data_IF_796366537632
#
_entry.id   IF_796366537632
#
_cell.length_a   1.000
_cell.length_b   1.000
_cell.length_c   1.000
_cell.angle_alpha   90.00
_cell.angle_beta   90.00
_cell.angle_gamma   90.00
#
_symmetry.space_group_name_H-M   'P 1'
#
loop_
_entity.id
_entity.type
_entity.pdbx_description
1 polymer ?
#
# COMPACT_ATOMS: atom_id res chain seq x y z
N UNK A 1 2.14 -8.89 22.27
CA UNK A 1 1.31 -8.22 21.15
C UNK A 1 0.67 -9.10 20.71
N UNK A 2 -0.78 -9.30 20.93
CA UNK A 2 -1.42 -10.07 19.96
C UNK A 2 -1.15 -10.87 18.43
N UNK A 3 -0.64 -11.70 17.79
CA UNK A 3 -0.47 -11.76 16.02
C UNK A 3 -2.02 -11.68 15.20
N UNK A 4 -2.11 -10.22 15.42
CA UNK A 4 -3.37 -10.72 14.21
C UNK A 4 -3.85 -11.52 13.34
N UNK A 5 -5.01 -12.37 13.22
CA UNK A 5 -4.72 -13.15 12.24
C UNK A 5 -4.80 -12.43 10.99
N UNK A 6 -4.62 -13.51 9.99
CA UNK A 6 -4.52 -13.54 8.72
C UNK A 6 -5.48 -14.81 7.67
N UNK A 7 -6.17 -14.67 7.53
CA UNK A 7 -7.42 -15.26 6.80
C UNK A 7 -7.07 -15.22 5.21
N UNK A 8 -6.99 -16.73 4.67
CA UNK A 8 -6.73 -16.56 3.04
C UNK A 8 -7.65 -17.24 2.40
N UNK A 9 -8.12 -16.45 1.25
CA UNK A 9 -9.81 -17.11 0.17
C UNK A 9 -9.25 -17.04 -1.24
N UNK A 10 -9.71 -17.62 -2.09
CA UNK A 10 -9.82 -17.50 -3.25
C UNK A 10 -10.95 -16.97 -4.01
N UNK A 11 -10.51 -15.99 -4.70
CA UNK A 11 -11.66 -15.49 -5.72
C UNK A 11 -12.71 -16.80 -6.15
N UNK A 12 -13.83 -15.39 -5.73
CA UNK A 12 -15.28 -16.32 -5.45
C UNK A 12 -15.63 -17.33 -4.64
N UNK A 13 -14.54 -17.08 -3.29
CA UNK A 13 -15.01 -17.47 -2.16
C UNK A 13 -15.73 -16.82 -1.34
N UNK A 14 -16.25 -17.84 -0.10
CA UNK A 14 -17.16 -17.11 0.52
C UNK A 14 -16.66 -16.70 1.71
N UNK A 15 -16.75 -15.52 2.32
CA UNK A 15 -16.58 -15.13 4.02
C UNK A 15 -17.64 -15.63 5.05
N UNK A 16 -17.66 -16.10 5.98
CA UNK A 16 -18.39 -16.60 6.86
C UNK A 16 -18.41 -15.84 8.44
N UNK A 17 -19.42 -15.16 9.12
CA UNK A 17 -19.45 -14.71 10.33
C UNK A 17 -18.63 -15.95 11.12
N UNK A 18 -17.81 -16.06 11.86
CA UNK A 18 -17.41 -17.24 12.89
C UNK A 18 -19.14 -17.12 13.94
N UNK A 19 -18.78 -18.53 14.25
CA UNK A 19 -20.23 -18.89 15.44
C UNK A 19 -19.77 -18.48 16.58
N UNK A 20 -20.27 -17.94 17.18
CA UNK A 20 -20.17 -18.12 19.09
C UNK A 20 -20.82 -19.20 19.45
N UNK A 21 -19.72 -19.11 20.62
CA UNK A 21 -19.92 -20.86 21.51
C UNK A 21 -20.95 -21.15 21.32
N UNK A 22 -22.23 -20.87 21.37
CA UNK A 22 -23.33 -21.42 21.38
C UNK A 22 -24.16 -22.33 20.01
N UNK A 23 -23.08 -21.59 18.26
CA UNK A 23 -23.17 -22.50 17.91
C UNK A 23 -22.85 -23.68 17.00
N UNK A 24 -23.58 -24.62 16.45
CA UNK A 24 -23.21 -25.82 16.28
C UNK A 24 -21.72 -25.45 15.40
N UNK A 25 -20.65 -26.36 15.68
CA UNK A 25 -19.56 -25.98 15.33
C UNK A 25 -19.72 -26.07 13.28
N UNK A 26 -19.52 -24.88 12.81
CA UNK A 26 -19.31 -24.81 11.14
C UNK A 26 -18.03 -26.38 10.80
N UNK A 27 -18.71 -27.42 10.79
CA UNK A 27 -17.76 -28.41 9.95
C UNK A 27 -16.91 -27.32 9.27
N UNK A 28 -15.49 -27.54 9.72
CA UNK A 28 -14.25 -27.01 10.07
C UNK A 28 -14.38 -27.32 8.01
N UNK A 29 -14.91 -26.30 7.15
CA UNK A 29 -14.34 -26.62 5.68
C UNK A 29 -12.70 -25.85 5.48
N UNK A 30 -11.71 -26.59 6.75
CA UNK A 30 -10.10 -26.71 6.18
C UNK A 30 -9.90 -27.03 4.80
N UNK A 31 -10.41 -27.24 4.44
CA UNK A 31 -10.20 -28.27 2.83
C UNK A 31 -10.76 -26.63 2.24
N UNK A 32 -9.48 -26.07 1.58
CA UNK A 32 -10.12 -25.43 0.02
C UNK A 32 -10.18 -23.58 0.51
N UNK A 33 -9.89 -23.34 0.55
CA UNK A 33 -9.46 -21.40 0.33
C UNK A 33 -11.24 -20.86 0.05
N UNK A 34 -12.46 -21.95 -0.32
CA UNK A 34 -13.48 -21.78 -0.69
C UNK A 34 -14.70 -21.03 0.08
N UNK A 35 -14.28 -21.33 1.72
CA UNK A 35 -14.97 -20.69 2.79
C UNK A 35 -14.58 -20.68 3.91
N UNK A 36 -14.53 -19.47 4.35
CA UNK A 36 -13.22 -19.16 4.98
C UNK A 36 -14.05 -18.36 6.48
N UNK A 37 -14.23 -19.00 7.85
CA UNK A 37 -14.76 -17.88 8.61
C UNK A 37 -13.62 -16.66 8.98
N UNK A 38 -14.37 -15.60 9.70
CA UNK A 38 -13.66 -14.76 9.64
C UNK A 38 -14.22 -13.99 10.82
N UNK A 39 -13.54 -12.92 12.16
CA UNK A 39 -14.12 -12.58 13.32
C UNK A 39 -15.20 -11.74 12.55
N UNK A 40 -16.29 -11.91 13.74
CA UNK A 40 -17.65 -11.33 13.63
C UNK A 40 -17.09 -9.87 13.12
N UNK A 41 -16.07 -8.87 14.27
CA UNK A 41 -16.18 -7.79 14.22
C UNK A 41 -15.81 -7.68 12.50
N UNK A 42 -14.92 -8.28 11.81
CA UNK A 42 -14.26 -8.08 10.19
C UNK A 42 -15.84 -8.16 9.50
N UNK A 43 -16.24 -9.63 9.98
CA UNK A 43 -17.50 -9.66 8.81
C UNK A 43 -18.53 -8.54 8.78
N UNK A 44 -19.06 -7.95 10.20
CA UNK A 44 -20.00 -6.56 10.19
C UNK A 44 -19.17 -5.45 9.44
N UNK A 45 -18.07 -5.12 9.87
CA UNK A 45 -17.51 -4.38 8.88
C UNK A 45 -17.61 -4.33 7.78
N UNK A 46 -17.44 -5.28 6.99
CA UNK A 46 -17.23 -5.51 5.35
C UNK A 46 -19.25 -5.37 4.91
N UNK A 47 -20.02 -6.07 5.70
CA UNK A 47 -21.03 -6.28 5.71
C UNK A 47 -21.87 -4.98 5.54
N UNK A 48 -21.26 -3.89 7.04
CA UNK A 48 -21.59 -2.41 6.40
C UNK A 48 -21.65 -1.72 5.12
N UNK A 49 -20.45 -2.31 4.47
CA UNK A 49 -20.13 -1.65 3.15
C UNK A 49 -21.00 -1.76 2.34
N UNK A 50 -21.73 -3.22 2.32
CA UNK A 50 -22.32 -3.32 1.14
C UNK A 50 -24.10 -2.68 1.51
N UNK A 51 -24.00 -2.49 2.50
CA UNK A 51 -25.64 -2.14 2.83
C UNK A 51 -25.63 -0.51 2.95
N UNK A 52 -24.76 0.14 3.21
CA UNK A 52 -24.29 1.63 2.72
C UNK A 52 -24.03 2.02 1.69
N UNK A 53 -24.50 1.34 0.47
CA UNK A 53 -23.75 1.49 -0.90
C UNK A 53 -24.99 2.28 -1.71
N UNK A 54 -25.03 3.63 -1.37
CA UNK A 54 -25.94 4.52 -2.09
C UNK A 54 -24.38 5.17 -3.29
N UNK A 55 -22.91 4.53 -2.69
CA UNK A 55 -22.03 4.56 -3.51
C UNK A 55 -21.68 3.40 -4.72
N UNK A 56 -22.18 3.24 -5.55
CA UNK A 56 -21.73 1.90 -6.12
C UNK A 56 -20.02 1.88 -6.77
N UNK A 57 -19.21 1.54 -6.13
CA UNK A 57 -17.91 1.88 -6.02
C UNK A 57 -17.60 0.56 -5.37
N UNK A 58 -18.16 0.17 -4.14
CA UNK A 58 -17.83 -1.24 -3.13
C UNK A 58 -18.21 -2.25 -3.74
N UNK A 59 -19.43 -2.23 -4.57
CA UNK A 59 -19.99 -3.40 -5.22
C UNK A 59 -18.80 -4.39 -6.05
N UNK A 60 -18.05 -4.26 -6.73
CA UNK A 60 -17.49 -5.27 -7.45
C UNK A 60 -16.57 -5.76 -7.09
N UNK A 61 -16.12 -5.49 -5.53
CA UNK A 61 -15.31 -6.51 -4.64
C UNK A 61 -16.18 -7.83 -4.00
N UNK A 62 -17.05 -7.66 -3.07
CA UNK A 62 -17.65 -8.13 -2.53
C UNK A 62 -18.97 -7.79 -2.71
N UNK A 63 -19.90 -9.08 -2.82
CA UNK A 63 -21.98 -9.92 -3.30
C UNK A 63 -22.02 -10.45 -1.27
N UNK A 64 -22.98 -9.50 -1.21
CA UNK A 64 -24.12 -10.77 -0.46
C UNK A 64 -25.02 -11.19 -0.54
N UNK A 65 -24.51 -12.62 -0.37
CA UNK A 65 -25.41 -14.01 -0.48
C UNK A 65 -25.64 -15.26 0.18
N UNK A 66 -25.91 -15.67 0.54
CA UNK A 66 -26.03 -17.12 1.59
C UNK A 66 -25.31 -18.33 0.68
N UNK A 67 -24.15 -19.21 1.62
CA UNK A 67 -23.82 -19.89 1.66
C UNK A 67 -24.26 -21.37 2.83
N UNK A 68 -24.95 -22.29 2.17
CA UNK A 68 -25.37 -23.69 3.00
C UNK A 68 -26.30 -23.05 4.35
N UNK A 69 -27.37 -22.19 3.83
CA UNK A 69 -28.27 -21.46 4.68
C UNK A 69 -27.85 -20.37 5.90
N UNK A 70 -26.83 -20.12 5.60
CA UNK A 70 -25.82 -19.11 6.61
C UNK A 70 -25.40 -17.47 5.81
N UNK A 71 -25.45 -16.41 5.96
CA UNK A 71 -25.08 -15.41 5.47
C UNK A 71 -23.63 -15.14 5.02
N UNK A 72 -23.59 -14.94 3.76
CA UNK A 72 -22.20 -14.94 3.21
C UNK A 72 -22.10 -13.50 2.59
N UNK A 73 -20.28 -13.56 2.76
CA UNK A 73 -19.95 -12.42 1.61
C UNK A 73 -19.26 -12.99 0.32
N UNK A 74 -19.70 -13.38 -1.01
CA UNK A 74 -18.78 -13.99 -1.90
C UNK A 74 -17.62 -12.57 -2.15
N UNK A 75 -16.46 -13.09 -2.31
CA UNK A 75 -15.64 -12.46 -3.00
C UNK A 75 -15.75 -12.20 -4.74
N UNK A 76 -15.77 -11.27 -5.65
CA UNK A 76 -16.04 -11.04 -6.37
C UNK A 76 -14.47 -11.35 -7.52
N UNK A 77 -14.11 -10.79 -8.48
CA UNK A 77 -13.11 -11.27 -9.08
C UNK A 77 -11.92 -10.34 -9.08
N UNK A 78 -11.48 -10.50 -8.00
CA UNK A 78 -10.30 -9.73 -7.34
C UNK A 78 -9.45 -10.26 -6.76
N UNK A 79 -7.87 -9.78 -6.55
CA UNK A 79 -6.84 -10.74 -5.79
C UNK A 79 -6.13 -9.77 -5.10
N UNK A 80 -5.31 -9.66 -4.08
CA UNK A 80 -4.65 -9.19 -3.44
C UNK A 80 -5.21 -8.71 -1.44
N UNK A 81 -4.63 -8.39 -0.94
CA UNK A 81 -4.81 -7.99 0.51
C UNK A 81 -5.94 -7.11 0.88
N UNK A 82 -6.66 -6.62 1.95
CA UNK A 82 -7.48 -5.64 2.58
C UNK A 82 -7.57 -6.08 4.03
N UNK A 83 -7.19 -5.13 4.95
CA UNK A 83 -6.95 -5.26 6.09
C UNK A 83 -8.26 -4.39 6.83
N UNK A 84 -9.02 -5.03 7.97
CA UNK A 84 -10.21 -4.25 8.17
C UNK A 84 -9.70 -3.65 9.64
N UNK A 85 -10.19 -2.22 10.18
CA UNK A 85 -9.61 -1.52 11.54
C UNK A 85 -9.69 -2.52 12.63
N UNK A 86 -10.46 -3.23 12.75
CA UNK A 86 -10.40 -4.09 14.01
C UNK A 86 -8.85 -4.91 13.64
N UNK A 87 -8.01 -4.90 12.61
CA UNK A 87 -6.75 -5.38 12.02
C UNK A 87 -6.68 -6.76 11.67
N UNK A 88 -7.78 -7.45 11.11
CA UNK A 88 -7.93 -9.10 10.71
C UNK A 88 -7.47 -8.60 9.10
N UNK A 89 -6.77 -9.41 8.67
CA UNK A 89 -6.09 -8.99 7.08
C UNK A 89 -6.34 -10.34 6.43
N UNK A 90 -7.28 -9.87 5.47
CA UNK A 90 -8.34 -11.05 4.54
C UNK A 90 -7.34 -11.09 3.31
N UNK A 91 -6.77 -12.48 2.74
CA UNK A 91 -5.88 -12.15 1.32
C UNK A 91 -6.79 -12.76 1.00
N UNK A 92 -6.88 -12.83 -0.82
CA UNK A 92 -7.57 -13.13 -1.61
C UNK A 92 -6.70 -13.35 -2.69
N UNK A 93 -6.52 -15.00 -3.17
CA UNK A 93 -5.59 -15.40 -3.83
C UNK A 93 -6.48 -15.81 -5.04
N UNK A 94 -5.64 -15.83 -6.46
CA UNK A 94 -6.61 -16.16 -7.69
C UNK A 94 -6.39 -17.82 -7.42
N UNK A 95 -7.75 -18.22 -8.50
CA UNK A 95 -7.96 -19.67 -8.84
C UNK A 95 -6.99 -20.13 -9.64
N UNK A 96 -5.92 -20.35 -9.78
CA UNK A 96 -5.28 -20.85 -10.82
C UNK A 96 -5.19 -21.99 -11.31
N UNK A 97 -5.52 -23.38 -10.21
CA UNK A 97 -5.38 -24.48 -11.01
C UNK A 97 -7.09 -25.02 -10.77
N UNK A 98 -7.40 -26.12 -11.19
CA UNK A 98 -8.55 -26.84 -11.24
C UNK A 98 -8.44 -27.70 -9.73
N UNK A 99 -7.84 -28.15 -9.33
CA UNK A 99 -7.02 -28.97 -8.34
C UNK A 99 -7.10 -28.14 -6.69
N UNK A 100 -8.37 -28.61 -5.96
CA UNK A 100 -9.07 -28.21 -4.94
C UNK A 100 -7.80 -28.31 -3.76
N UNK A 101 -6.70 -28.44 -3.75
CA UNK A 101 -5.82 -29.12 -2.83
C UNK A 101 -4.63 -28.01 -2.62
N UNK A 102 -4.15 -26.81 -3.42
CA UNK A 102 -3.02 -26.49 -3.79
C UNK A 102 -2.79 -25.13 -2.39
N UNK A 103 -1.78 -25.40 -1.63
CA UNK A 103 -1.34 -24.64 -0.85
C UNK A 103 -1.15 -23.22 -0.84
N UNK A 104 -2.15 -22.40 -0.33
CA UNK A 104 -1.96 -21.33 -0.54
C UNK A 104 -0.63 -20.22 -0.42
N UNK A 105 0.28 -20.94 -0.39
CA UNK A 105 1.80 -20.61 -0.49
C UNK A 105 2.36 -20.20 -2.19
N UNK A 106 1.95 -21.63 -2.71
CA UNK A 106 1.61 -21.90 -3.99
C UNK A 106 1.23 -20.76 -4.84
N UNK A 107 0.21 -20.88 -4.58
CA UNK A 107 -0.85 -19.46 -5.08
C UNK A 107 -0.36 -18.58 -5.12
N UNK A 108 0.07 -18.02 -4.02
CA UNK A 108 0.71 -16.37 -3.21
C UNK A 108 1.95 -16.34 -4.44
N UNK A 109 2.86 -17.08 -4.37
CA UNK A 109 4.33 -16.96 -5.42
C UNK A 109 3.71 -16.79 -6.93
N UNK A 110 2.73 -17.57 -7.23
CA UNK A 110 2.10 -17.07 -8.73
C UNK A 110 1.73 -15.80 -8.32
N UNK A 111 0.62 -15.26 -7.63
CA UNK A 111 0.38 -13.96 -7.93
C UNK A 111 1.43 -12.77 -7.71
N UNK A 112 2.38 -13.12 -7.00
CA UNK A 112 3.52 -12.39 -6.78
C UNK A 112 4.26 -11.97 -7.85
N UNK A 113 4.29 -13.72 -8.85
CA UNK A 113 4.94 -13.56 -10.13
C UNK A 113 4.37 -12.55 -11.47
N UNK A 114 3.06 -12.74 -11.11
CA UNK A 114 1.60 -11.95 -11.95
C UNK A 114 2.12 -10.60 -11.45
N UNK A 115 1.66 -10.16 -10.34
CA UNK A 115 2.15 -8.85 -9.64
C UNK A 115 3.10 -7.98 -10.69
N UNK A 116 4.09 -8.67 -10.69
CA UNK A 116 5.82 -7.90 -11.35
C UNK A 116 5.44 -7.96 -12.81
N UNK A 117 4.36 -8.21 -13.21
CA UNK A 117 4.28 -7.74 -14.55
C UNK A 117 3.50 -6.69 -15.04
N UNK A 118 2.45 -6.17 -13.80
CA UNK A 118 1.39 -5.28 -14.14
C UNK A 118 2.50 -4.29 -14.16
N UNK A 119 1.67 -2.99 -15.60
CA UNK A 119 2.42 -2.00 -15.90
C UNK A 119 3.34 -1.48 -14.77
N UNK A 120 1.71 -0.99 -13.95
CA UNK A 120 1.45 -0.40 -12.80
C UNK A 120 1.67 -0.27 -11.32
N UNK A 121 2.60 -1.66 -11.33
CA UNK A 121 3.35 -2.02 -10.27
C UNK A 121 4.34 -1.59 -9.51
N UNK A 122 4.61 -1.12 -8.28
CA UNK A 122 6.35 -0.84 -8.06
C UNK A 122 6.79 -2.24 -8.04
N UNK A 123 6.28 -3.65 -7.97
CA UNK A 123 7.02 -4.56 -7.87
C UNK A 123 8.11 -4.69 -9.48
N UNK A 124 7.79 -4.20 -9.61
CA UNK A 124 8.82 -4.76 -11.76
C UNK A 124 10.58 -4.34 -11.10
N UNK A 125 10.84 -3.17 -9.77
CA UNK A 125 11.86 -3.00 -9.52
C UNK A 125 12.46 -3.49 -8.44
N UNK A 126 11.79 -4.78 -7.75
CA UNK A 126 11.86 -4.96 -6.57
C UNK A 126 13.16 -6.44 -7.02
N UNK A 127 14.41 -6.23 -6.34
CA UNK A 127 15.35 -7.53 -6.11
C UNK A 127 14.92 -8.75 -5.72
N UNK A 128 15.28 -10.02 -6.89
CA UNK A 128 14.51 -11.10 -7.21
C UNK A 128 14.64 -12.14 -5.97
N UNK A 129 15.97 -11.30 -5.24
CA UNK A 129 16.65 -12.23 -4.57
C UNK A 129 16.22 -12.26 -2.72
N UNK A 130 15.26 -11.29 -2.38
CA UNK A 130 14.32 -11.39 -1.65
C UNK A 130 13.05 -11.56 -1.27
N UNK A 131 12.86 -12.12 -2.69
CA UNK A 131 11.37 -12.30 -2.34
C UNK A 131 11.27 -13.87 -1.97
N UNK A 132 12.79 -15.05 -1.92
CA UNK A 132 12.59 -16.42 -1.31
C UNK A 132 11.71 -16.67 -0.05
N UNK A 133 10.89 -15.35 0.55
CA UNK A 133 10.27 -15.54 2.05
C UNK A 133 9.20 -16.18 1.42
N UNK A 134 8.86 -17.06 0.68
CA UNK A 134 7.74 -17.68 0.52
C UNK A 134 6.48 -17.95 1.49
N UNK A 135 6.57 -18.37 2.66
CA UNK A 135 6.03 -17.98 3.98
C UNK A 135 5.37 -16.76 4.20
N UNK A 136 5.38 -15.71 3.82
CA UNK A 136 4.86 -14.87 4.42
C UNK A 136 3.56 -14.09 3.87
N UNK A 137 2.54 -13.50 4.56
CA UNK A 137 1.25 -13.34 4.11
C UNK A 137 1.67 -12.29 3.25
N UNK A 138 0.76 -11.60 2.20
CA UNK A 138 1.08 -11.24 1.22
C UNK A 138 1.38 -9.69 1.35
N UNK A 139 0.84 -8.94 2.48
CA UNK A 139 0.69 -7.18 3.14
C UNK A 139 2.57 -7.16 3.98
N UNK A 140 2.91 -8.27 4.29
CA UNK A 140 4.20 -8.51 4.85
C UNK A 140 5.39 -8.41 3.62
N UNK A 141 5.13 -9.35 2.26
CA UNK A 141 5.83 -8.88 1.22
C UNK A 141 5.46 -7.63 0.80
N UNK A 142 5.07 -7.03 0.63
CA UNK A 142 4.68 -5.58 0.28
C UNK A 142 5.75 -4.98 1.19
N UNK A 143 5.25 -4.86 2.83
CA UNK A 143 5.95 -3.96 3.51
C UNK A 143 7.36 -4.03 3.34
N UNK A 144 8.18 -5.50 3.17
CA UNK A 144 9.42 -5.93 2.77
C UNK A 144 10.17 -4.85 1.85
N UNK A 145 9.17 -5.30 0.63
CA UNK A 145 9.87 -4.74 -0.25
C UNK A 145 9.98 -3.11 -0.17
N UNK A 146 9.00 -2.17 0.04
CA UNK A 146 8.97 -1.18 0.56
C UNK A 146 10.31 -0.15 1.99
N UNK A 147 10.52 -1.58 2.86
CA UNK A 147 11.32 -1.11 3.93
C UNK A 147 13.04 -1.74 3.24
N UNK A 148 12.98 -2.68 1.99
CA UNK A 148 13.92 -2.47 1.66
C UNK A 148 14.47 -1.36 0.79
N UNK A 149 13.50 -0.80 -0.18
CA UNK A 149 13.61 0.18 -1.08
C UNK A 149 13.76 1.17 0.26
N UNK A 150 13.00 1.57 1.02
CA UNK A 150 13.62 2.47 2.20
C UNK A 150 15.14 2.71 2.38
N UNK A 151 15.56 1.46 3.03
CA UNK A 151 16.92 0.92 3.65
C UNK A 151 17.70 1.40 2.81
N UNK A 152 17.79 1.28 0.75
CA UNK A 152 18.69 1.68 0.33
C UNK A 152 18.70 2.85 0.25
N UNK A 153 17.25 3.67 -0.29
CA UNK A 153 17.41 5.09 -0.27
C UNK A 153 18.03 6.07 0.97
N UNK A 154 17.98 5.22 2.38
CA UNK A 154 19.12 5.97 3.67
C UNK A 154 20.18 5.71 2.98
N UNK A 155 20.77 4.77 2.65
CA UNK A 155 22.09 4.60 2.29
C UNK A 155 23.06 5.47 1.44
N UNK A 156 21.63 6.10 0.34
CA UNK A 156 22.41 6.76 -0.75
C UNK A 156 21.79 8.19 -0.06
N UNK A 157 21.62 8.24 1.05
CA UNK A 157 21.17 9.74 1.51
C UNK A 157 19.89 10.46 1.40
N UNK A 158 19.31 10.75 2.66
CA UNK A 158 18.24 11.74 2.84
C UNK A 158 18.50 12.65 1.84
N UNK A 159 17.67 13.12 1.00
CA UNK A 159 17.89 14.04 0.38
C UNK A 159 17.15 15.66 1.46
N UNK A 160 18.05 16.66 1.21
CA UNK A 160 17.41 17.70 1.77
C UNK A 160 17.11 19.19 1.13
N UNK A 161 16.75 20.31 1.08
CA UNK A 161 16.77 21.21 0.11
C UNK A 161 16.46 22.52 0.97
N UNK A 162 17.28 23.25 0.32
CA UNK A 162 17.43 24.75 0.67
C UNK A 162 15.95 25.32 1.25
N UNK A 163 15.12 25.68 2.39
CA UNK A 163 14.06 26.85 2.26
C UNK A 163 14.72 27.99 2.63
N UNK A 164 13.69 29.42 2.19
CA UNK A 164 14.20 30.23 2.90
C UNK A 164 12.97 30.53 3.85
N UNK A 165 13.89 30.71 4.98
CA UNK A 165 13.26 30.72 6.32
C UNK A 165 12.89 32.62 6.88
N UNK A 166 12.26 32.90 7.07
CA UNK A 166 11.99 34.06 8.09
C UNK A 166 11.86 34.16 9.38
N UNK A 167 12.49 34.69 9.86
CA UNK A 167 12.72 34.34 11.71
C UNK A 167 12.81 36.11 12.38
N UNK A 168 12.71 35.85 13.83
CA UNK A 168 12.94 37.08 14.43
C UNK A 168 13.63 36.85 15.40
N UNK A 169 15.45 36.69 15.02
CA UNK A 169 16.19 36.27 15.94
C UNK A 169 17.11 37.66 16.39
N UNK A 170 17.93 36.97 17.90
CA UNK A 170 18.60 37.83 18.60
C UNK A 170 20.09 37.74 17.52
N UNK A 171 19.93 36.94 16.86
CA UNK A 171 21.36 37.19 15.46
C UNK A 171 21.29 37.10 14.66
N UNK A 172 21.88 38.48 14.17
CA UNK A 172 22.08 38.46 12.63
C UNK A 172 22.75 37.39 11.56
N UNK A 173 21.45 36.94 10.62
CA UNK A 173 22.08 35.87 9.82
C UNK A 173 21.72 35.50 8.60
N UNK A 174 22.28 35.77 7.62
CA UNK A 174 21.28 35.90 6.16
C UNK A 174 21.18 37.40 5.97
N UNK A 175 19.93 37.69 5.35
CA UNK A 175 19.33 39.03 4.78
C UNK A 175 18.59 39.82 5.80
N UNK A 176 18.78 40.89 6.54
CA UNK A 176 17.78 41.47 7.24
C UNK A 176 16.78 41.92 6.42
N UNK A 177 15.53 42.11 6.55
CA UNK A 177 14.30 42.69 6.44
C UNK A 177 13.78 43.91 6.56
N UNK A 178 14.37 44.80 6.31
CA UNK A 178 14.27 46.21 6.57
C UNK A 178 12.94 46.88 6.78
N UNK A 179 12.08 46.36 6.31
CA UNK A 179 10.63 46.86 6.54
C UNK A 179 9.60 45.94 7.58
N UNK A 180 10.49 44.70 7.98
CA UNK A 180 10.03 44.05 8.93
C UNK A 180 10.27 44.51 10.11
N UNK A 181 12.10 44.64 10.12
CA UNK A 181 12.59 44.96 11.13
C UNK A 181 11.59 46.81 11.69
N UNK A 182 11.74 47.15 11.14
CA UNK A 182 10.97 48.69 11.61
C UNK A 182 9.97 48.36 12.05
N UNK A 183 8.54 47.48 11.49
CA UNK A 183 7.45 46.97 11.91
C UNK A 183 7.32 46.55 13.24
N UNK A 184 8.43 45.54 13.01
CA UNK A 184 8.23 44.39 14.46
C UNK A 184 8.85 44.82 15.67
N UNK A 185 10.55 45.17 15.27
CA UNK A 185 11.36 45.52 15.97
C UNK A 185 11.62 46.84 16.45
N UNK A 186 10.90 47.74 16.55
CA UNK A 186 10.76 49.04 16.33
C UNK A 186 11.51 49.08 18.25
N UNK A 187 10.71 48.50 19.17
CA UNK A 187 11.03 48.44 20.71
C UNK A 187 11.80 47.34 20.99
N UNK A 188 12.27 46.56 20.12
CA UNK A 188 13.11 45.24 20.57
C UNK A 188 14.15 45.20 19.76
N UNK A 189 15.21 46.56 19.96
CA UNK A 189 16.40 46.58 18.97
C UNK A 189 17.35 45.63 19.15
N UNK A 190 17.29 44.17 20.20
CA UNK A 190 18.31 42.88 20.20
C UNK A 190 17.69 42.03 19.16
N UNK A 191 16.64 41.96 18.98
CA UNK A 191 16.34 41.01 17.60
C UNK A 191 15.91 42.02 16.27
N UNK A 192 16.76 40.82 15.14
CA UNK A 192 16.72 40.93 14.27
C UNK A 192 16.16 40.40 12.98
N UNK A 193 14.76 41.20 12.05
CA UNK A 193 13.99 40.13 11.37
C UNK A 193 14.81 39.78 10.00
N UNK A 194 15.23 38.54 9.81
CA UNK A 194 16.17 38.31 8.84
C UNK A 194 15.34 36.99 7.62
N UNK A 195 15.85 37.28 6.88
CA UNK A 195 15.57 36.05 6.08
C UNK A 195 16.61 35.45 5.81
N UNK A 196 17.34 33.84 5.80
CA UNK A 196 17.96 33.14 5.37
C UNK A 196 17.86 31.42 4.66
N UNK A 197 18.52 31.16 3.61
CA UNK A 197 18.39 29.75 3.75
C UNK A 197 18.77 28.58 4.63
N UNK A 198 17.68 27.50 5.04
CA UNK A 198 17.92 26.75 5.60
C UNK A 198 18.04 25.62 5.17
N UNK A 199 18.83 24.67 5.18
CA UNK A 199 19.28 23.35 4.84
C UNK A 199 17.96 22.44 5.51
N UNK A 200 17.09 22.02 4.91
CA UNK A 200 15.67 20.92 5.97
C UNK A 200 15.59 19.61 5.16
N UNK A 201 15.22 19.02 5.79
CA UNK A 201 15.03 17.75 5.38
C UNK A 201 13.27 17.74 4.92
N UNK A 202 12.69 18.67 5.45
CA UNK A 202 11.73 18.80 5.12
C UNK A 202 10.64 19.20 4.15
N UNK A 203 10.37 17.83 3.10
CA UNK A 203 10.25 17.78 2.05
C UNK A 203 9.51 16.80 1.50
N UNK A 204 8.61 17.77 0.54
CA UNK A 204 7.13 16.39 0.53
C UNK A 204 7.56 14.41 0.45
N UNK A 205 8.39 14.34 -0.04
CA UNK A 205 8.51 12.90 -0.38
C UNK A 205 9.07 12.52 0.97
N UNK A 206 9.90 13.11 1.84
CA UNK A 206 10.01 12.87 2.79
C UNK A 206 9.37 12.24 3.83
N UNK A 207 8.14 13.30 4.28
CA UNK A 207 7.21 13.27 4.53
C UNK A 207 6.74 12.17 4.47
N UNK A 208 5.78 11.73 3.90
CA UNK A 208 5.11 10.85 2.81
C UNK A 208 6.13 9.35 2.69
N UNK A 209 7.42 9.33 2.90
CA UNK A 209 8.32 8.24 3.48
C UNK A 209 7.79 8.08 5.21
N UNK A 210 7.63 9.13 5.84
CA UNK A 210 7.29 9.30 7.32
C UNK A 210 6.29 8.91 7.73
N UNK A 211 5.30 9.00 6.87
CA UNK A 211 4.02 8.97 6.89
C UNK A 211 3.60 7.22 6.74
N UNK A 212 4.20 6.92 6.12
CA UNK A 212 4.21 5.24 5.27
C UNK A 212 4.92 3.91 6.04
N UNK A 213 6.24 4.84 7.00
CA UNK A 213 7.28 4.07 8.52
C UNK A 213 5.94 3.63 9.14
N UNK A 214 5.55 5.11 9.65
CA UNK A 214 4.23 4.88 10.57
C UNK A 214 2.90 4.27 10.56
N UNK A 215 2.82 4.17 9.33
CA UNK A 215 1.39 3.10 8.89
C UNK A 215 2.10 1.37 9.12
N UNK A 216 3.03 1.27 8.40
CA UNK A 216 3.97 0.06 8.32
C UNK A 216 4.35 -0.55 9.56
N UNK A 217 4.45 0.91 10.36
CA UNK A 217 4.91 0.03 11.95
C UNK A 217 3.87 -0.04 13.01
N UNK A 218 2.36 0.27 12.49
CA UNK A 218 1.52 -0.11 12.94
C UNK A 218 0.65 -1.60 12.69
N UNK A 219 1.13 -1.88 11.66
CA UNK A 219 0.24 -2.87 10.47
C UNK A 219 1.06 -4.19 10.24
N UNK A 220 1.79 -3.73 10.23
CA UNK A 220 3.27 -4.97 10.38
C UNK A 220 3.28 -6.03 11.10
N UNK A 221 2.93 -7.61 11.14
CA UNK A 221 3.30 -8.53 11.73
C UNK A 221 4.61 -9.55 12.46
N UNK A 222 4.85 -9.14 10.97
CA UNK A 222 6.61 -10.12 10.98
C UNK A 222 7.21 -9.18 11.88
N UNK A 223 8.01 -9.86 13.12
CA UNK A 223 9.04 -9.47 13.87
C UNK A 223 10.16 -8.78 13.43
N UNK A 224 10.51 -8.94 12.01
CA UNK A 224 11.64 -8.74 11.16
C UNK A 224 11.52 -7.62 10.53
N UNK A 225 10.32 -7.24 10.05
CA UNK A 225 9.84 -6.33 9.51
C UNK A 225 9.45 -5.33 10.25
N UNK A 226 8.97 -5.22 11.45
CA UNK A 226 8.52 -4.61 12.75
C UNK A 226 9.76 -3.72 13.28
N UNK A 227 10.61 -4.55 13.36
CA UNK A 227 12.06 -4.49 13.91
C UNK A 227 13.08 -2.92 13.06
N UNK A 228 12.75 -3.61 11.64
CA UNK A 228 13.71 -3.48 10.66
C UNK A 228 13.10 -1.58 10.23
N UNK A 229 11.18 -1.66 10.59
CA UNK A 229 10.76 -0.43 10.16
C UNK A 229 10.74 0.57 11.36
N UNK A 230 11.13 -0.11 12.31
CA UNK A 230 11.07 0.95 13.62
C UNK A 230 12.98 1.60 13.10
N UNK A 231 13.62 0.30 12.68
CA UNK A 231 15.00 1.32 12.93
C UNK A 231 15.31 2.39 11.47
N UNK A 232 14.50 2.29 10.69
CA UNK A 232 14.48 3.05 9.58
C UNK A 232 13.83 4.14 9.76
N UNK A 233 12.74 4.10 10.81
CA UNK A 233 11.67 5.41 11.47
C UNK A 233 13.11 6.75 11.99
N UNK A 234 14.03 6.29 12.72
CA UNK A 234 15.01 7.09 13.33
C UNK A 234 16.09 7.91 12.10
N UNK A 235 15.88 7.48 11.65
CA UNK A 235 16.82 8.54 9.91
C UNK A 235 15.76 9.58 9.40
N UNK A 236 14.12 9.66 9.64
CA UNK A 236 13.29 10.40 9.48
C UNK A 236 12.81 10.90 10.75
N UNK A 237 13.52 11.04 11.77
CA UNK A 237 13.10 12.00 13.06
C UNK A 237 12.94 13.30 12.96
N UNK A 238 13.76 14.14 12.19
CA UNK A 238 13.74 15.44 12.06
C UNK A 238 12.39 15.93 10.99
N UNK A 239 12.17 15.23 9.94
CA UNK A 239 11.10 15.00 9.48
C UNK A 239 9.77 15.55 9.51
N UNK A 240 9.33 16.63 9.77
CA UNK A 240 7.94 16.91 9.97
C UNK A 240 6.73 15.75 10.05
N UNK A 241 5.47 15.74 10.44
CA UNK A 241 4.79 14.58 10.23
C UNK A 241 3.98 15.39 8.85
N UNK A 242 3.30 14.74 7.82
CA UNK A 242 2.40 15.21 7.13
C UNK A 242 0.96 15.62 7.38
N UNK A 243 0.78 17.08 7.38
CA UNK A 243 -0.50 17.23 7.61
C UNK A 243 -1.68 16.89 6.27
N UNK A 244 -1.56 16.39 5.40
CA UNK A 244 -2.55 16.32 4.06
C UNK A 244 -1.47 15.38 3.13
N UNK A 245 -1.81 14.21 3.21
CA UNK A 245 -0.72 13.21 2.39
C UNK A 245 -1.28 13.34 0.29
N UNK A 246 -2.63 13.77 0.35
CA UNK A 246 -2.60 14.22 -0.89
C UNK A 246 -1.61 15.12 -1.46
N UNK A 247 -2.09 16.75 -0.97
CA UNK A 247 -1.17 17.57 -1.22
C UNK A 247 0.26 17.50 -1.40
N UNK A 248 1.02 16.85 -0.45
CA UNK A 248 2.08 16.17 -0.22
C UNK A 248 2.69 15.30 -1.76
N UNK A 249 1.76 14.24 -1.88
CA UNK A 249 1.52 13.46 -3.24
C UNK A 249 1.72 14.56 -4.60
N UNK A 250 0.90 15.51 -4.67
CA UNK A 250 0.89 16.42 -5.63
C UNK A 250 2.31 17.78 -5.78
N UNK A 251 3.08 17.75 -4.16
CA UNK A 251 3.80 19.06 -4.43
C UNK A 251 5.60 17.83 -4.99
N UNK A 252 5.15 16.96 -4.63
CA UNK A 252 6.41 15.95 -5.34
C UNK A 252 6.85 16.51 -6.77
N UNK A 253 7.91 16.77 -6.47
CA UNK A 253 8.87 16.67 -8.21
C UNK A 253 9.74 16.09 -8.15
N UNK A 254 9.63 15.34 -9.10
CA UNK A 254 10.04 14.36 -10.00
C UNK A 254 11.03 15.04 -10.82
N UNK A 255 12.39 14.87 -10.96
CA UNK A 255 13.33 15.35 -11.57
C UNK A 255 14.17 14.00 -11.86
N UNK A 256 15.55 14.36 -12.52
CA UNK A 256 16.71 13.35 -12.47
C UNK A 256 17.51 13.00 -11.84
N UNK A 257 17.61 14.04 -10.57
CA UNK A 257 17.93 14.34 -9.49
C UNK A 257 17.53 13.37 -7.88
N UNK A 258 16.00 12.92 -8.31
CA UNK A 258 15.41 12.50 -7.39
C UNK A 258 14.65 10.85 -8.33
N UNK A 259 15.71 10.42 -8.91
CA UNK A 259 15.14 8.90 -9.68
C UNK A 259 14.94 7.92 -8.97
N UNK A 260 16.05 7.95 -7.49
CA UNK A 260 16.41 6.79 -7.01
C UNK A 260 15.00 7.55 -5.62
N UNK A 261 14.19 7.91 -5.42
CA UNK A 261 13.16 8.14 -4.52
C UNK A 261 11.83 7.92 -5.54
N UNK A 262 11.96 7.41 -6.45
CA UNK A 262 10.33 7.37 -7.38
C UNK A 262 9.77 5.63 -7.03
N UNK A 263 10.80 5.11 -6.51
CA UNK A 263 10.43 3.51 -6.40
C UNK A 263 9.22 3.78 -5.30
N UNK A 264 10.35 4.32 -3.87
CA UNK A 264 10.02 4.38 -2.65
C UNK A 264 8.56 5.17 -2.54
N UNK A 265 8.62 6.19 -3.68
CA UNK A 265 7.22 6.98 -3.65
C UNK A 265 6.24 6.22 -4.18
N UNK A 266 6.28 5.14 -4.87
CA UNK A 266 5.10 4.31 -5.60
C UNK A 266 4.79 3.54 -4.73
N UNK A 267 6.01 2.74 -3.83
CA UNK A 267 5.69 1.87 -2.58
C UNK A 267 3.98 2.71 -1.72
N UNK A 268 4.71 4.06 -1.23
CA UNK A 268 3.97 5.15 -0.19
C UNK A 268 2.86 5.37 -1.01
N UNK A 269 2.74 4.98 -2.53
CA UNK A 269 1.22 5.99 -2.89
C UNK A 269 0.39 4.40 -2.57
N UNK A 270 1.15 3.04 -3.01
CA UNK A 270 0.18 2.02 -3.18
C UNK A 270 -0.02 1.61 -1.48
N UNK A 271 0.76 2.01 -0.42
CA UNK A 271 0.44 1.63 0.65
C UNK A 271 -0.60 2.49 1.67
N UNK A 272 0.05 3.40 1.31
CA UNK A 272 -0.86 5.29 2.14
C UNK A 272 -2.31 5.25 1.25
N UNK A 273 -2.43 5.43 -0.22
CA UNK A 273 -3.84 5.27 -0.62
C UNK A 273 -4.53 3.75 -0.78
N UNK A 274 -3.66 2.79 -0.96
CA UNK A 274 -4.22 1.95 -1.35
C UNK A 274 -4.62 1.30 -2.91
N UNK A 275 -5.24 0.29 -3.34
CA UNK A 275 -5.03 0.11 -5.12
C UNK A 275 -6.43 -0.71 -4.83
N UNK A 276 -7.54 -0.19 -5.68
CA UNK A 276 -8.82 -0.84 -5.71
C UNK A 276 -10.47 0.01 -5.68
N UNK A 277 -11.36 -0.88 -5.33
CA UNK A 277 -12.80 -0.27 -5.28
C UNK A 277 -12.33 0.44 -4.29
N UNK A 278 -11.96 -0.02 -3.07
CA UNK A 278 -12.25 0.59 -1.83
C UNK A 278 -11.48 2.15 -1.89
N UNK A 279 -10.17 2.58 -2.57
CA UNK A 279 -9.43 3.05 -1.45
C UNK A 279 -9.85 4.59 -2.50
N UNK A 280 -10.83 4.93 -3.22
CA UNK A 280 -11.90 6.02 -3.51
C UNK A 280 -12.60 6.90 -2.51
N UNK A 281 -12.92 6.15 -1.82
CA UNK A 281 -13.97 6.36 -0.41
C UNK A 281 -13.31 7.11 0.66
N UNK A 282 -12.87 8.41 0.77
CA UNK A 282 -12.33 9.22 1.57
C UNK A 282 -12.21 9.23 3.07
N UNK A 283 -13.26 7.70 3.57
CA UNK A 283 -13.60 7.67 4.93
C UNK A 283 -13.14 6.41 5.86
N UNK A 284 -12.71 5.75 5.06
CA UNK A 284 -12.11 4.13 5.56
C UNK A 284 -10.80 4.80 5.85
N UNK A 285 -10.50 4.01 7.52
CA UNK A 285 -8.85 4.01 7.21
C UNK A 285 -8.17 2.48 7.50
N UNK A 286 -8.68 1.81 6.13
CA UNK A 286 -8.62 0.22 5.82
C UNK A 286 -7.32 0.23 5.07
N UNK A 287 -6.08 -0.66 5.08
CA UNK A 287 -5.92 -0.73 4.10
C UNK A 287 -6.29 -2.03 3.25
N UNK A 288 -6.64 -1.25 1.87
CA UNK A 288 -6.85 -2.20 0.86
C UNK A 288 -5.89 -2.34 -0.68
N UNK A 289 -5.63 -3.33 -1.28
CA UNK A 289 -4.60 -3.14 -1.93
C UNK A 289 -5.45 -4.27 -2.80
N UNK A 290 -6.15 -4.37 -3.84
CA UNK A 290 -6.94 -5.60 -4.35
C UNK A 290 -7.16 -5.12 -6.10
N UNK A 291 -6.38 -5.86 -6.99
CA UNK A 291 -6.10 -5.72 -8.37
C UNK A 291 -7.49 -6.74 -9.06
N UNK A 292 -8.28 -6.26 -9.70
CA UNK A 292 -9.41 -6.90 -10.97
C UNK A 292 -8.14 -8.14 -11.37
N UNK A 293 -8.72 -9.59 -11.41
CA UNK A 293 -8.04 -10.65 -11.51
C UNK A 293 -7.43 -10.60 -13.72
N UNK A 294 -8.57 -10.20 -14.05
CA UNK A 294 -8.63 -10.00 -15.58
C UNK A 294 -7.35 -9.06 -15.94
N UNK A 295 -7.62 -7.93 -15.34
CA UNK A 295 -5.83 -7.04 -15.74
C UNK A 295 -5.22 -7.55 -15.27
N UNK A 296 -4.92 -8.45 -14.28
CA UNK A 296 -3.14 -8.64 -13.73
C UNK A 296 -3.13 -9.99 -14.72
N UNK A 297 -4.35 -11.11 -14.89
CA UNK A 297 -4.00 -12.45 -16.12
C UNK A 297 -3.61 -11.74 -17.85
N UNK A 298 -4.09 -10.58 -18.34
CA UNK A 298 -3.99 -9.80 -19.46
C UNK A 298 -2.52 -9.22 -19.32
N UNK A 299 -2.07 -8.50 -18.80
CA UNK A 299 -0.91 -7.78 -18.37
C UNK A 299 0.75 -9.05 -18.40
N UNK A 300 0.25 -10.09 -17.11
CA UNK A 300 0.68 -11.60 -17.31
C UNK A 300 0.98 -11.63 -18.63
N UNK A 301 0.10 -12.15 -19.21
CA UNK A 301 -0.16 -12.97 -20.87
C UNK A 301 1.35 -12.34 -21.92
N UNK A 302 0.51 -10.50 -21.77
CA UNK A 302 1.31 -9.94 -22.91
C UNK A 302 2.98 -9.66 -22.32
N UNK A 303 3.23 -9.81 -21.10
CA UNK A 303 4.55 -9.77 -21.09
C UNK A 303 5.15 -10.83 -20.90
N UNK A 304 4.74 -12.21 -20.96
CA UNK A 304 5.01 -13.63 -21.64
C UNK A 304 4.97 -13.84 -22.95
N UNK A 305 4.15 -12.58 -23.56
CA UNK A 305 4.10 -13.34 -25.10
C UNK A 305 4.92 -12.26 -25.64
N UNK A 306 5.45 -11.14 -25.33
CA UNK A 306 6.27 -10.13 -25.83
C UNK A 306 7.29 -10.53 -26.69
N UNK A 307 8.27 -10.83 -26.12
CA UNK A 307 9.62 -11.57 -26.07
C UNK A 307 9.35 -12.69 -27.12
N UNK A 308 8.40 -13.63 -27.25
CA UNK A 308 8.47 -14.29 -28.15
C UNK A 308 7.60 -14.16 -29.48
N UNK A 309 7.27 -13.01 -29.39
CA UNK A 309 6.28 -12.58 -30.83
C UNK A 309 7.88 -12.06 -31.53
N UNK A 310 8.69 -11.34 -31.47
CA UNK A 310 9.78 -11.27 -32.03
C UNK A 310 10.44 -12.05 -33.09
N UNK A 311 10.49 -13.30 -32.09
CA UNK A 311 11.11 -14.61 -32.43
C UNK A 311 10.21 -15.75 -33.35
N UNK A 312 9.09 -15.54 -33.49
CA UNK A 312 8.10 -16.24 -34.14
C UNK A 312 7.56 -15.42 -35.40
N UNK A 313 7.23 -14.84 -35.19
CA UNK A 313 6.23 -13.55 -36.27
C UNK A 313 6.98 -12.27 -36.67
N UNK A 314 7.50 -11.59 -37.62
CA UNK A 314 8.45 -10.79 -37.86
C UNK A 314 7.30 -9.46 -38.11
N UNK A 315 7.26 -8.39 -37.59
CA UNK A 315 6.60 -7.29 -37.80
C UNK A 315 4.98 -7.65 -37.62
N UNK A 316 4.83 -8.13 -36.54
CA UNK A 316 3.80 -8.15 -35.37
C UNK A 316 3.74 -7.69 -34.37
N UNK A 317 2.71 -6.65 -33.77
CA UNK A 317 2.47 -5.86 -32.47
C UNK A 317 2.06 -6.31 -31.74
N UNK A 318 1.61 -6.88 -30.30
CA UNK A 318 0.73 -7.26 -29.33
C UNK A 318 -0.02 -5.98 -29.13
N UNK A 319 -1.02 -5.57 -28.88
CA UNK A 319 -2.03 -5.08 -28.90
C UNK A 319 -2.42 -5.12 -27.37
N UNK A 320 -2.10 -5.07 -26.05
CA UNK A 320 -3.45 -5.13 -25.06
C UNK A 320 -3.94 -3.74 -24.85
N UNK A 321 -5.35 -4.48 -24.74
CA UNK A 321 -6.77 -3.25 -23.87
C UNK A 321 -7.43 -3.08 -25.42
N UNK A 322 -7.26 -3.54 -26.44
CA UNK A 322 -7.51 -3.00 -27.94
C UNK A 322 -9.09 -2.85 -27.32
N UNK A 323 -9.63 -1.26 -27.75
CA UNK A 323 -11.18 -1.48 -27.03
C UNK A 323 -11.91 -2.36 -28.94
N UNK A 324 -12.80 -2.62 -28.53
CA UNK A 324 -13.64 -3.30 -29.50
C UNK A 324 -14.34 -2.25 -30.16
N UNK A 325 -14.24 -1.73 -31.18
CA UNK A 325 -15.83 -0.67 -31.25
C UNK A 325 -16.57 -1.25 -31.58
#
# INVERSE_FOLDING_TARGET
>A
MRVKPTYSIREYGYLLEEPTNNDQPIQTYKEELVAQPIPRSAFRYLLSFIKNDDEKDFAPFLRLTTFKRTTALKVQNYVGVLQTPCGTQIEVLPKVFNDDIEPAEKTRKTLITMLRCLRDSPFKQGDSAEIRTTNMPLLEVYISQFLSLTNQLIKRGIRSDYVRVQNNSKFLRGRLLVSQQIRSNMLHPERFAIEYDEYLVNRPANRLIKATLALVTRVAQSSKNQRLARGLSFAFEDVPKSTDIRTDFQKVKTDRSMSYYQNVLEWCRLLLNGHGPTSSTGGFNTLSILYPMERIFEDYVAHRLRPKLGSYFEGCTLKTQAATD
#
